data_IF_630424084263
#
_entry.id   IF_630424084263
#
_cell.length_a   1.000
_cell.length_b   1.000
_cell.length_c   1.000
_cell.angle_alpha   90.00
_cell.angle_beta   90.00
_cell.angle_gamma   90.00
#
_symmetry.space_group_name_H-M   'P 1'
#
loop_
_entity.id
_entity.type
_entity.pdbx_description
1 polymer ?
#
# COMPACT_ATOMS: atom_id res chain seq x y z
N UNK A 1 -3.85 -2.55 33.32
CA UNK A 1 -4.30 -3.15 31.98
C UNK A 1 -3.49 -2.15 31.13
N UNK A 2 -2.94 -2.48 30.01
CA UNK A 2 -2.17 -1.71 28.89
C UNK A 2 -3.16 -0.92 27.99
N UNK A 3 -3.01 0.37 28.26
CA UNK A 3 -4.05 1.21 27.26
C UNK A 3 -2.98 1.11 25.84
N UNK A 4 -3.67 0.49 24.64
CA UNK A 4 -2.97 0.94 23.91
C UNK A 4 -2.58 2.39 23.34
N UNK A 5 -1.46 2.85 23.14
CA UNK A 5 -1.32 4.29 23.06
C UNK A 5 -1.26 4.39 21.25
N UNK A 6 -1.63 5.39 20.73
CA UNK A 6 -1.81 6.01 19.64
C UNK A 6 -0.08 6.06 18.93
N UNK A 7 -0.01 5.63 17.99
CA UNK A 7 1.71 5.63 17.30
C UNK A 7 1.44 5.98 16.32
N UNK A 8 1.93 7.23 16.29
CA UNK A 8 2.59 7.56 15.29
C UNK A 8 3.45 7.16 14.34
N UNK A 9 3.53 7.46 13.56
CA UNK A 9 4.69 7.66 12.46
C UNK A 9 5.24 8.27 11.14
N UNK A 10 6.44 9.08 11.38
CA UNK A 10 6.16 9.92 10.44
C UNK A 10 7.45 9.73 9.16
N UNK A 11 6.75 9.92 7.84
CA UNK A 11 7.90 9.67 6.85
C UNK A 11 8.02 10.99 5.87
N UNK A 12 9.11 11.07 6.00
CA UNK A 12 9.69 12.18 4.75
C UNK A 12 9.28 11.76 3.34
N UNK A 13 8.95 12.70 2.37
CA UNK A 13 8.82 12.23 1.08
C UNK A 13 9.77 12.00 0.57
N UNK A 14 9.52 11.13 -0.61
CA UNK A 14 10.64 10.64 -1.24
C UNK A 14 10.55 10.76 -2.86
N UNK A 15 11.46 10.82 -3.72
CA UNK A 15 11.38 10.87 -4.82
C UNK A 15 10.94 9.30 -5.74
N UNK A 16 9.59 9.87 -6.75
CA UNK A 16 9.19 9.26 -7.50
C UNK A 16 8.77 9.82 -8.71
N UNK A 17 9.27 9.87 -9.70
CA UNK A 17 9.37 9.84 -10.84
C UNK A 17 10.12 11.63 -10.90
N UNK A 18 10.68 11.73 -9.91
CA UNK A 18 11.91 13.41 -10.37
C UNK A 18 10.74 14.03 -9.63
N UNK A 19 9.95 13.91 -8.79
CA UNK A 19 8.96 14.50 -7.77
C UNK A 19 9.40 13.95 -6.34
N UNK A 20 9.08 14.74 -5.41
CA UNK A 20 9.10 14.65 -3.96
C UNK A 20 7.53 14.56 -3.90
N UNK A 21 7.20 13.10 -3.18
CA UNK A 21 5.83 12.12 -3.12
C UNK A 21 5.87 11.43 -1.76
N UNK A 22 4.41 11.20 -1.48
CA UNK A 22 4.68 10.74 0.14
C UNK A 22 4.30 9.01 -0.36
N UNK A 23 5.79 8.58 -0.65
CA UNK A 23 6.16 7.11 -0.43
C UNK A 23 6.43 6.88 1.01
N UNK A 24 5.65 5.91 1.59
CA UNK A 24 6.03 4.67 2.48
C UNK A 24 6.96 3.39 2.41
N UNK A 25 7.74 3.18 3.74
CA UNK A 25 8.12 1.71 3.36
C UNK A 25 6.46 1.21 4.21
N UNK A 26 6.14 -0.18 3.56
CA UNK A 26 4.96 -0.93 4.24
C UNK A 26 5.73 -2.12 3.77
N UNK A 27 5.55 -2.95 5.11
CA UNK A 27 6.12 -4.88 5.07
C UNK A 27 4.45 -5.38 4.86
N UNK A 28 5.05 -6.43 3.90
CA UNK A 28 3.86 -7.28 2.96
C UNK A 28 4.46 -8.66 3.23
N UNK A 29 3.84 -9.58 3.96
CA UNK A 29 3.73 -10.38 4.42
C UNK A 29 3.29 -11.68 3.11
N UNK A 30 4.19 -12.65 2.31
CA UNK A 30 3.68 -13.58 1.24
C UNK A 30 4.33 -15.28 1.90
N UNK A 31 3.63 -15.96 2.30
CA UNK A 31 4.24 -17.40 2.59
C UNK A 31 5.22 -17.02 3.94
N UNK A 32 4.69 -16.47 4.67
CA UNK A 32 5.24 -16.08 6.00
C UNK A 32 7.04 -15.67 5.61
N UNK A 33 7.12 -15.08 4.33
CA UNK A 33 8.27 -14.07 4.08
C UNK A 33 7.84 -12.28 4.37
N UNK A 34 8.13 -11.72 4.93
CA UNK A 34 8.26 -10.24 4.76
C UNK A 34 9.48 -9.39 4.06
N UNK A 35 8.55 -8.61 3.28
CA UNK A 35 9.15 -7.89 2.41
C UNK A 35 9.00 -6.71 2.33
N UNK A 36 9.21 -5.83 2.21
CA UNK A 36 9.37 -4.36 2.46
C UNK A 36 9.25 -3.41 0.84
N UNK A 37 7.94 -3.09 1.06
CA UNK A 37 7.85 -2.47 -0.48
C UNK A 37 7.30 -0.70 -0.45
N UNK A 38 8.26 0.25 -1.55
CA UNK A 38 7.75 1.60 -0.91
C UNK A 38 6.59 1.71 -1.70
N UNK A 39 5.65 2.41 -1.53
CA UNK A 39 4.28 2.39 -2.00
C UNK A 39 3.99 4.05 -1.69
N UNK A 40 3.01 4.40 -2.77
CA UNK A 40 2.71 5.60 -2.87
C UNK A 40 1.87 5.65 -2.48
N UNK A 41 1.14 6.55 -1.12
CA UNK A 41 -0.17 6.50 -0.35
C UNK A 41 -0.74 7.80 -1.17
N UNK A 42 -2.02 7.04 -1.70
CA UNK A 42 -3.66 7.37 -3.09
C UNK A 42 -4.12 7.40 -2.11
N UNK A 43 -5.29 8.07 -1.37
CA UNK A 43 -6.44 8.67 -1.32
C UNK A 43 -7.30 8.42 -2.34
N UNK A 44 -6.96 8.64 -3.28
CA UNK A 44 -7.89 8.01 -4.88
C UNK A 44 -7.91 6.56 -4.99
N UNK A 45 -6.80 5.69 -4.28
CA UNK A 45 -7.03 4.28 -5.08
C UNK A 45 -8.11 3.57 -3.96
N UNK A 46 -9.10 3.12 -4.44
CA UNK A 46 -10.35 1.94 -3.48
C UNK A 46 -8.94 1.02 -3.27
N UNK A 47 -8.30 0.51 -3.71
CA UNK A 47 -7.24 -0.91 -3.30
C UNK A 47 -5.96 -0.67 -3.15
N UNK A 48 -5.46 -1.03 -2.63
CA UNK A 48 -3.66 -1.07 -2.49
C UNK A 48 -3.77 -1.90 -3.91
N UNK A 49 -2.56 -1.73 -5.19
CA UNK A 49 -2.36 -2.25 -5.89
C UNK A 49 -1.22 -1.90 -6.21
N UNK A 50 -0.14 -3.24 -6.60
CA UNK A 50 0.98 -3.54 -6.74
C UNK A 50 1.36 -4.10 -8.16
N UNK A 51 2.85 -3.97 -8.48
CA UNK A 51 2.91 -4.68 -9.89
C UNK A 51 3.48 -6.38 -9.97
N UNK A 52 2.57 -7.41 -10.53
CA UNK A 52 3.08 -8.34 -10.19
C UNK A 52 4.13 -9.31 -9.78
N UNK A 53 5.09 -8.25 -10.68
CA UNK A 53 6.34 -8.74 -10.05
C UNK A 53 6.73 -8.81 -8.61
N UNK A 54 6.63 -8.42 -8.23
CA UNK A 54 6.45 -8.30 -6.50
C UNK A 54 5.77 -9.50 -6.05
N UNK A 55 4.93 -10.24 -6.41
CA UNK A 55 4.07 -11.33 -5.65
C UNK A 55 5.45 -12.78 -6.40
N UNK A 56 5.54 -12.26 -7.59
CA UNK A 56 6.25 -13.45 -8.46
C UNK A 56 7.75 -13.73 -7.44
N UNK A 57 7.93 -12.52 -7.04
CA UNK A 57 9.17 -12.80 -6.58
C UNK A 57 9.48 -13.74 -5.31
N UNK A 58 8.30 -13.77 -4.93
CA UNK A 58 7.70 -14.18 -3.70
C UNK A 58 6.79 -15.60 -3.52
N UNK A 59 7.45 -15.90 -4.75
CA UNK A 59 6.04 -17.22 -4.98
C UNK A 59 4.92 -17.48 -5.35
N UNK A 60 4.38 -16.05 -4.72
CA UNK A 60 3.09 -15.84 -4.85
C UNK A 60 2.28 -16.53 -6.43
N UNK A 61 1.21 -17.71 -6.52
CA UNK A 61 0.82 -16.97 -7.80
C UNK A 61 -0.46 -16.27 -7.22
N UNK A 62 -0.02 -14.95 -7.89
CA UNK A 62 -0.94 -14.24 -8.01
C UNK A 62 -2.29 -14.02 -9.01
N UNK A 63 -2.07 -14.75 -9.62
CA UNK A 63 -3.43 -15.41 -10.42
C UNK A 63 -4.44 -16.21 -9.68
N UNK A 64 -4.19 -16.78 -8.53
CA UNK A 64 -5.20 -17.55 -7.98
C UNK A 64 -6.07 -16.87 -7.28
N UNK A 65 -5.21 -15.48 -6.71
CA UNK A 65 -6.60 -14.19 -5.95
C UNK A 65 -7.69 -13.95 -7.00
N UNK A 66 -8.56 -13.45 -6.21
CA UNK A 66 -9.82 -13.07 -6.70
C UNK A 66 -9.74 -11.92 -8.10
N UNK A 67 -10.15 -12.23 -9.08
CA UNK A 67 -9.91 -11.28 -10.29
C UNK A 67 -11.23 -9.92 -9.91
N UNK A 68 -10.24 -9.01 -10.12
CA UNK A 68 -11.19 -7.78 -10.33
C UNK A 68 -10.68 -6.75 -11.51
N UNK A 69 -11.03 -5.68 -11.80
CA UNK A 69 -10.77 -4.67 -12.76
C UNK A 69 -10.47 -3.27 -11.89
N UNK A 70 -9.91 -2.47 -12.24
CA UNK A 70 -9.29 -0.94 -11.57
C UNK A 70 -9.03 -0.05 -12.18
N UNK A 71 -9.70 0.77 -12.14
CA UNK A 71 -9.39 1.86 -12.97
C UNK A 71 -8.18 2.74 -12.51
N UNK A 72 -7.79 3.32 -13.91
CA UNK A 72 -6.43 3.78 -13.56
C UNK A 72 -6.50 5.07 -14.00
N UNK A 73 -5.51 6.06 -13.82
CA UNK A 73 -5.67 7.48 -14.48
C UNK A 73 -6.58 7.79 -15.04
N UNK A 74 -5.79 7.59 -16.76
CA UNK A 74 -6.76 7.46 -17.99
C UNK A 74 -8.11 7.09 -18.45
N UNK A 75 -8.43 6.38 -17.06
CA UNK A 75 -10.15 5.97 -17.34
C UNK A 75 -10.23 4.51 -17.38
N UNK A 76 -8.75 3.56 -18.19
CA UNK A 76 -8.89 2.18 -18.44
C UNK A 76 -9.28 1.20 -17.51
N UNK A 77 -9.76 0.49 -17.36
CA UNK A 77 -9.87 -0.81 -16.21
C UNK A 77 -8.65 -1.59 -17.00
N UNK A 78 -8.21 -2.02 -15.94
CA UNK A 78 -6.84 -3.31 -15.77
C UNK A 78 -7.32 -4.43 -14.65
N UNK A 79 -7.00 -5.92 -15.44
CA UNK A 79 -7.05 -6.56 -14.51
C UNK A 79 -6.23 -6.29 -13.04
N UNK A 80 -6.89 -7.14 -12.16
CA UNK A 80 -6.11 -7.24 -10.86
C UNK A 80 -6.26 -8.59 -9.83
N UNK A 81 -5.79 -8.86 -9.75
CA UNK A 81 -6.03 -10.20 -8.83
C UNK A 81 -5.74 -10.13 -6.69
N UNK A 82 -6.93 -9.82 -6.32
CA UNK A 82 -6.59 -9.56 -4.97
C UNK A 82 -6.28 -10.99 -3.85
N UNK A 83 -5.48 -10.71 -3.18
CA UNK A 83 -5.06 -11.42 -1.69
C UNK A 83 -4.99 -10.34 -0.63
N UNK A 84 -5.37 -10.93 0.16
CA UNK A 84 -5.97 -10.59 1.59
C UNK A 84 -3.97 -10.79 2.33
N UNK A 85 -3.43 -9.92 2.76
CA UNK A 85 -2.43 -10.45 2.76
C UNK A 85 -1.79 -10.13 4.31
N UNK A 86 -1.34 -10.21 5.11
CA UNK A 86 -0.88 -9.60 6.28
C UNK A 86 0.30 -8.28 6.03
N UNK A 87 0.20 -6.82 6.55
CA UNK A 87 0.83 -5.89 6.24
C UNK A 87 1.16 -5.18 7.63
N UNK A 88 2.14 -4.37 7.40
CA UNK A 88 2.78 -3.80 8.39
C UNK A 88 3.16 -2.16 8.19
N UNK A 89 2.87 -0.90 8.54
CA UNK A 89 3.30 -0.10 8.42
C UNK A 89 3.26 0.76 9.72
N UNK A 90 4.48 1.16 10.14
CA UNK A 90 4.89 1.48 11.44
C UNK A 90 4.99 0.29 12.13
N UNK A 91 4.51 0.57 13.55
CA UNK A 91 4.41 -0.79 14.21
C UNK A 91 3.37 -0.98 14.04
N UNK A 92 2.49 -1.10 13.65
CA UNK A 92 0.80 -1.61 12.87
C UNK A 92 1.12 -2.49 12.27
N UNK A 93 0.63 -3.71 12.70
CA UNK A 93 0.31 -5.07 12.10
C UNK A 93 -1.36 -5.08 11.50
N UNK A 94 -1.69 -5.48 10.23
CA UNK A 94 -2.89 -5.70 10.35
C UNK A 94 -3.53 -7.01 8.52
N UNK A 95 -4.38 -6.90 8.55
CA UNK A 95 -4.63 -7.79 7.21
C UNK A 95 -5.05 -6.47 6.15
N UNK A 96 -5.21 -6.83 4.96
CA UNK A 96 -5.84 -5.80 3.80
C UNK A 96 -5.32 -7.09 2.23
N UNK A 97 -6.48 -6.27 1.50
CA UNK A 97 -6.57 -6.79 0.20
C UNK A 97 -5.55 -5.98 -0.16
N UNK A 98 -4.35 -7.02 -1.28
CA UNK A 98 -3.41 -6.20 -2.04
C UNK A 98 -3.93 -6.91 -3.28
N UNK A 99 -3.96 -5.64 -4.80
CA UNK A 99 -4.05 -6.42 -5.82
C UNK A 99 -3.03 -6.36 -6.70
N UNK A 100 -2.30 -7.64 -7.28
CA UNK A 100 -1.69 -7.69 -8.33
C UNK A 100 -1.90 -7.61 -9.66
N UNK A 101 -1.16 -7.06 -10.77
CA UNK A 101 -1.45 -6.55 -11.81
C UNK A 101 -0.17 -6.50 -12.93
N UNK A 102 0.29 -7.62 -14.07
CA UNK A 102 0.89 -7.27 -14.67
C UNK A 102 0.67 -6.03 -15.46
N UNK A 103 -0.63 -5.18 -15.50
CA UNK A 103 -0.52 -4.32 -15.95
C UNK A 103 -0.47 -2.56 -15.63
N UNK A 104 -0.11 -2.75 -14.29
CA UNK A 104 0.24 -1.45 -13.68
C UNK A 104 0.85 -0.49 -14.22
N UNK A 105 0.39 0.60 -15.17
CA UNK A 105 0.97 1.51 -16.01
C UNK A 105 1.69 2.34 -15.58
N UNK A 106 1.33 2.79 -14.07
CA UNK A 106 2.34 3.92 -13.36
C UNK A 106 3.88 3.05 -12.65
N UNK A 107 4.64 3.68 -12.35
CA UNK A 107 6.13 3.47 -12.66
C UNK A 107 5.99 3.10 -10.46
N UNK A 108 4.95 3.27 -9.72
CA UNK A 108 4.89 3.04 -8.37
C UNK A 108 4.23 2.26 -8.16
N UNK A 109 4.27 1.47 -6.78
CA UNK A 109 3.03 0.64 -6.02
C UNK A 109 1.94 1.80 -5.19
N UNK A 110 1.00 1.14 -5.54
CA UNK A 110 -0.14 2.16 -4.70
C UNK A 110 -0.72 1.37 -3.00
N UNK A 111 -0.76 2.54 -2.51
CA UNK A 111 -1.30 2.26 -0.97
C UNK A 111 -2.82 2.51 -1.26
N UNK A 112 -3.75 1.82 -1.26
CA UNK A 112 -5.12 2.34 -1.61
C UNK A 112 -5.82 2.22 -0.10
N UNK A 113 -7.22 2.40 0.10
CA UNK A 113 -7.86 2.97 1.09
C UNK A 113 -8.44 1.42 1.75
N UNK A 114 -8.86 0.65 1.02
CA UNK A 114 -9.40 -0.40 1.66
C UNK A 114 -8.93 -1.42 2.35
N UNK A 115 -8.94 -1.78 3.58
CA UNK A 115 -8.06 -2.61 4.87
C UNK A 115 -7.01 -1.87 5.61
N UNK A 116 -6.79 -0.37 4.77
CA UNK A 116 -5.74 0.35 5.01
C UNK A 116 -6.19 1.34 6.31
N UNK A 117 -6.67 2.43 5.65
CA UNK A 117 -6.53 3.60 5.44
C UNK A 117 -7.59 3.73 7.21
N UNK A 118 -8.64 2.79 7.45
CA UNK A 118 -9.49 2.84 8.53
C UNK A 118 -8.57 2.07 9.67
N UNK A 119 -7.56 2.02 9.46
CA UNK A 119 -6.80 1.92 10.98
C UNK A 119 -5.46 2.76 11.45
N UNK A 120 -5.80 3.65 10.46
CA UNK A 120 -4.73 5.24 10.57
C UNK A 120 -5.63 6.17 10.11
N UNK A 121 -4.93 7.54 11.10
CA UNK A 121 -5.70 9.05 10.74
C UNK A 121 -4.24 9.02 9.95
N UNK A 122 -4.44 9.28 8.62
CA UNK A 122 -3.16 10.17 7.60
C UNK A 122 -3.09 11.38 7.39
N UNK A 123 -1.95 12.03 7.81
CA UNK A 123 -1.80 13.38 7.35
C UNK A 123 -1.02 13.67 6.58
N UNK A 124 -1.00 14.74 5.39
CA UNK A 124 0.01 14.96 4.24
C UNK A 124 0.11 16.39 4.92
N UNK A 125 1.44 17.11 5.24
CA UNK A 125 1.50 17.94 5.11
C UNK A 125 2.82 18.62 4.12
N UNK A 126 2.23 19.30 3.38
CA UNK A 126 2.71 19.39 2.10
C UNK A 126 4.10 20.24 1.70
N UNK A 127 3.89 21.60 3.19
CA UNK A 127 5.22 21.77 2.70
C UNK A 127 6.33 21.93 3.53
N UNK A 128 6.29 20.95 4.45
CA UNK A 128 7.21 19.92 5.78
C UNK A 128 7.82 18.77 4.45
N UNK A 129 6.70 18.53 3.49
CA UNK A 129 7.42 17.25 2.42
C UNK A 129 7.22 16.13 3.51
N UNK A 130 6.41 15.81 4.32
CA UNK A 130 6.21 14.59 4.86
C UNK A 130 4.66 14.06 5.15
N UNK A 131 4.46 12.21 5.53
CA UNK A 131 3.33 11.64 5.57
C UNK A 131 3.49 11.63 6.91
N UNK A 132 2.14 11.29 7.91
CA UNK A 132 2.34 11.03 9.11
C UNK A 132 0.63 10.06 8.70
N UNK A 133 1.23 8.60 9.71
CA UNK A 133 0.37 7.71 10.33
C UNK A 133 0.11 7.63 11.65
N UNK A 134 -0.94 7.66 11.86
CA UNK A 134 -1.51 7.85 13.27
C UNK A 134 -2.27 6.51 13.39
N UNK A 135 -2.18 5.19 14.22
CA UNK A 135 -2.98 4.42 14.30
C UNK A 135 -3.86 4.66 15.12
N UNK A 136 -4.91 4.28 14.66
CA UNK A 136 -6.64 4.28 15.43
C UNK A 136 -7.01 2.89 15.62
N UNK A 137 -7.64 3.03 16.63
CA UNK A 137 -8.78 1.82 17.35
C UNK A 137 -8.19 0.34 18.07
#
# INVERSE_FOLDING_TARGET
>A
MAQSRSQVSVYPYDLAHGRLSPMVPVGICIKARWQVAQLYVDSGASNTLMHAQFAIDLDLEFRKGRKMFAQVGDGSLIPMYLHKLPMQIGGKRFEAPVGFSERLGVRFNLLGRQGVFEHFKICFHEKRRVVSFQSVG
#
